data_IF_987983267929
#
_entry.id   IF_987983267929
#
_cell.length_a   1.000
_cell.length_b   1.000
_cell.length_c   1.000
_cell.angle_alpha   90.00
_cell.angle_beta   90.00
_cell.angle_gamma   90.00
#
_symmetry.space_group_name_H-M   'P 1'
#
loop_
_entity.id
_entity.type
_entity.pdbx_description
1 polymer ?
#
# COMPACT_ATOMS: atom_id res chain seq x y z
N UNK A 1 -14.76 -15.88 -11.65
CA UNK A 1 -13.35 -15.90 -12.56
C UNK A 1 -13.60 -14.92 -13.32
N UNK A 2 -14.60 -14.23 -13.90
CA UNK A 2 -14.68 -12.82 -14.64
C UNK A 2 -14.52 -11.61 -14.15
N UNK A 3 -15.27 -11.46 -12.72
CA UNK A 3 -14.82 -10.17 -12.10
C UNK A 3 -13.21 -10.16 -11.93
N UNK A 4 -12.56 -11.37 -11.39
CA UNK A 4 -11.37 -10.93 -11.06
C UNK A 4 -10.30 -10.45 -12.42
N UNK A 5 -10.71 -10.83 -13.65
CA UNK A 5 -10.08 -10.75 -14.57
C UNK A 5 -10.55 -8.96 -15.60
N UNK A 6 -11.72 -8.65 -15.12
CA UNK A 6 -11.76 -7.02 -15.10
C UNK A 6 -11.50 -6.31 -13.69
N UNK A 7 -11.08 -6.81 -12.95
CA UNK A 7 -10.46 -6.10 -11.64
C UNK A 7 -8.66 -5.39 -12.16
N UNK A 8 -8.23 -7.05 -12.83
CA UNK A 8 -6.92 -6.47 -13.41
C UNK A 8 -6.80 -5.78 -14.59
N UNK A 9 -7.87 -5.80 -15.41
CA UNK A 9 -8.16 -4.80 -16.02
C UNK A 9 -8.74 -3.31 -16.27
N UNK A 10 -9.20 -3.07 -15.24
CA UNK A 10 -9.39 -1.87 -14.74
C UNK A 10 -8.40 -0.90 -14.98
N UNK A 11 -8.20 0.52 -15.06
CA UNK A 11 -7.28 1.77 -15.11
C UNK A 11 -6.89 1.76 -13.84
N UNK A 12 -7.48 1.78 -12.81
CA UNK A 12 -7.07 1.93 -11.27
C UNK A 12 -6.02 1.44 -10.95
N UNK A 13 -6.45 0.22 -11.26
CA UNK A 13 -5.45 -1.19 -10.74
C UNK A 13 -4.52 -1.47 -11.67
N UNK A 14 -4.27 -1.09 -12.78
CA UNK A 14 -3.31 -0.99 -13.87
C UNK A 14 -2.40 1.11 -13.50
N UNK A 15 -2.91 1.64 -12.77
CA UNK A 15 -2.22 2.72 -12.76
C UNK A 15 -1.48 1.83 -11.07
N UNK A 16 -1.93 2.24 -10.10
CA UNK A 16 -1.63 1.06 -8.77
C UNK A 16 -0.12 0.06 -9.22
N UNK A 17 -0.71 -0.60 -10.10
CA UNK A 17 0.23 -1.78 -10.54
C UNK A 17 1.75 -1.24 -11.00
N UNK A 18 1.58 -0.28 -12.01
CA UNK A 18 2.61 0.21 -12.21
C UNK A 18 3.34 1.80 -12.13
N UNK A 19 3.12 1.75 -9.97
CA UNK A 19 3.35 2.38 -9.19
C UNK A 19 2.84 4.00 -8.80
N UNK A 20 1.76 4.20 -9.14
CA UNK A 20 0.99 5.53 -10.03
C UNK A 20 1.49 6.62 -8.29
N UNK A 21 1.77 5.45 -7.31
CA UNK A 21 1.54 5.78 -5.92
C UNK A 21 3.42 6.47 -5.62
N UNK A 22 3.94 6.09 -5.95
CA UNK A 22 5.53 6.95 -6.06
C UNK A 22 5.70 8.08 -6.37
N UNK A 23 4.52 9.27 -6.93
CA UNK A 23 4.50 10.44 -7.26
C UNK A 23 3.47 11.18 -6.70
N UNK A 24 3.04 10.29 -5.85
CA UNK A 24 1.64 10.61 -5.34
C UNK A 24 1.71 11.83 -4.03
N UNK A 25 1.58 12.74 -3.48
CA UNK A 25 1.50 13.23 -2.04
C UNK A 25 0.11 12.62 -1.67
N UNK A 26 0.74 12.67 0.11
CA UNK A 26 -0.38 11.91 0.88
C UNK A 26 -1.68 12.68 0.92
N UNK A 27 -2.39 13.70 0.62
CA UNK A 27 -3.67 14.26 0.09
C UNK A 27 -3.86 13.72 -0.98
N UNK A 28 -3.59 12.99 -2.07
CA UNK A 28 -3.54 12.25 -3.03
C UNK A 28 -4.22 10.74 -2.93
N UNK A 29 -3.96 10.39 -1.96
CA UNK A 29 -4.19 9.43 -1.76
C UNK A 29 -5.50 8.87 -1.18
N UNK A 30 -6.44 7.58 -1.35
CA UNK A 30 -7.99 6.90 -1.41
C UNK A 30 -7.84 6.50 -0.26
N UNK A 31 -9.17 5.98 0.29
CA UNK A 31 -9.61 5.41 1.27
C UNK A 31 -10.47 4.44 0.74
N UNK A 32 -11.53 4.90 0.23
CA UNK A 32 -12.84 4.56 -0.31
C UNK A 32 -12.42 2.89 -0.12
N UNK A 33 -12.04 2.36 -1.09
CA UNK A 33 -11.83 0.82 -1.71
C UNK A 33 -10.47 0.15 -1.56
N UNK A 34 -10.50 -1.01 -1.41
CA UNK A 34 -9.18 -1.51 -1.11
C UNK A 34 -8.36 -1.64 -1.89
N UNK A 35 -8.49 -1.21 -3.01
CA UNK A 35 -7.32 -0.73 -4.00
C UNK A 35 -6.64 0.48 -3.39
N UNK A 36 -7.55 1.60 -2.95
CA UNK A 36 -7.07 2.46 -1.95
C UNK A 36 -6.11 2.34 -0.75
N UNK A 37 -6.50 1.66 -0.44
CA UNK A 37 -5.52 1.19 0.85
C UNK A 37 -4.39 0.77 0.47
N UNK A 38 -3.97 -0.66 -0.52
CA UNK A 38 -3.24 -0.70 -0.90
C UNK A 38 -2.64 0.07 -1.40
N UNK A 39 -2.76 1.23 -2.28
CA UNK A 39 -2.18 1.79 -2.24
C UNK A 39 -1.48 3.18 -1.76
N UNK A 40 -2.11 3.26 -0.41
CA UNK A 40 -1.25 3.91 0.68
C UNK A 40 -0.55 2.92 1.26
N UNK A 41 -0.80 1.97 1.72
CA UNK A 41 0.00 0.91 2.25
C UNK A 41 1.38 1.02 1.13
N UNK A 42 1.22 0.86 0.02
CA UNK A 42 2.75 0.81 -0.77
C UNK A 42 3.15 2.36 -0.89
N UNK A 43 2.65 3.38 -0.78
CA UNK A 43 3.00 4.65 -0.86
C UNK A 43 3.88 4.77 0.46
N UNK A 44 3.19 4.61 2.06
CA UNK A 44 4.24 4.48 2.86
C UNK A 44 5.39 3.34 3.34
N UNK A 45 5.00 2.17 2.41
CA UNK A 45 6.22 1.70 2.28
C UNK A 45 7.43 2.04 1.63
N UNK A 46 7.57 2.90 0.70
CA UNK A 46 8.08 3.66 -0.43
C UNK A 46 8.80 4.65 0.13
N UNK A 47 7.91 5.78 0.64
CA UNK A 47 8.49 7.12 1.19
C UNK A 47 8.99 6.61 2.45
N UNK A 48 9.20 5.36 3.45
CA UNK A 48 9.61 5.37 4.72
C UNK A 48 11.21 4.91 4.01
N UNK A 49 12.36 5.36 4.68
CA UNK A 49 13.28 5.09 4.39
C UNK A 49 13.95 3.67 5.50
N UNK A 50 13.19 3.34 6.51
CA UNK A 50 12.99 2.23 7.17
C UNK A 50 11.66 1.53 8.06
N UNK A 51 11.63 0.67 8.70
CA UNK A 51 10.52 -0.25 8.99
C UNK A 51 9.49 0.68 9.92
N UNK A 52 10.79 1.44 10.61
CA UNK A 52 10.35 2.46 11.78
C UNK A 52 9.50 3.90 11.08
N UNK A 53 9.87 4.50 10.33
CA UNK A 53 9.52 5.04 9.06
C UNK A 53 8.09 5.34 8.52
N UNK A 54 8.00 4.05 8.22
CA UNK A 54 7.18 3.58 7.12
C UNK A 54 5.88 3.64 8.36
N UNK A 55 6.15 3.12 9.66
CA UNK A 55 5.36 2.88 10.87
C UNK A 55 4.78 3.83 10.84
N UNK A 56 5.65 5.17 11.08
CA UNK A 56 5.42 6.63 11.67
C UNK A 56 4.17 7.20 10.60
N UNK A 57 4.56 6.72 9.42
CA UNK A 57 4.03 7.21 7.86
C UNK A 57 2.13 6.60 7.80
N UNK A 58 2.50 5.31 8.75
CA UNK A 58 1.63 4.56 8.61
C UNK A 58 0.59 5.15 9.83
N UNK A 59 0.97 5.86 11.02
CA UNK A 59 0.04 6.00 12.26
C UNK A 59 -0.40 7.23 12.02
N UNK A 60 0.04 8.05 11.30
CA UNK A 60 -0.98 9.42 10.18
C UNK A 60 -1.70 8.84 9.69
N UNK A 61 -1.49 8.04 8.46
CA UNK A 61 -3.09 7.39 7.63
C UNK A 61 -3.67 6.43 8.47
N UNK A 62 -3.54 6.59 9.57
CA UNK A 62 -3.99 5.22 10.38
C UNK A 62 -5.05 6.00 11.47
N UNK A 63 -5.41 7.32 11.53
CA UNK A 63 -6.47 7.87 11.98
C UNK A 63 -7.78 7.52 10.79
N UNK A 64 -7.16 6.95 9.55
CA UNK A 64 -8.43 7.37 8.86
C UNK A 64 -8.68 5.92 8.70
N UNK A 65 -7.42 4.41 8.54
CA UNK A 65 -8.51 3.42 7.85
C UNK A 65 -7.13 2.30 8.62
N UNK A 66 -8.20 1.47 9.16
CA UNK A 66 -7.23 0.02 9.83
C UNK A 66 -6.99 -0.57 8.68
N UNK A 67 -7.20 -1.02 7.99
CA UNK A 67 -7.22 -1.85 6.80
C UNK A 67 -6.05 -1.27 6.05
N UNK A 68 -5.47 -0.33 6.21
CA UNK A 68 -3.69 0.44 5.95
C UNK A 68 -2.90 -0.35 6.38
N UNK A 69 -3.39 -0.58 7.70
CA UNK A 69 -2.04 -1.51 8.92
C UNK A 69 -1.83 -2.56 8.39
N UNK A 70 -3.28 -3.42 8.20
CA UNK A 70 -3.00 -4.98 7.84
C UNK A 70 -2.19 -5.14 6.55
N UNK A 71 -2.41 -4.07 5.17
CA UNK A 71 -2.38 -4.25 4.31
C UNK A 71 -0.52 -4.04 4.60
N UNK A 72 -0.37 -2.96 4.80
CA UNK A 72 1.28 -2.72 5.29
C UNK A 72 1.78 -3.65 6.16
N UNK A 73 1.16 -4.00 7.15
CA UNK A 73 2.10 -5.24 7.54
C UNK A 73 2.30 -6.55 7.47
N UNK A 74 1.63 -6.60 5.89
CA UNK A 74 1.69 -7.98 5.20
C UNK A 74 3.04 -8.12 4.25
N UNK A 75 2.85 -6.41 3.56
CA UNK A 75 4.18 -6.26 2.81
C UNK A 75 5.01 -6.32 3.45
N UNK A 76 5.61 -5.37 4.58
CA UNK A 76 6.26 -5.71 5.57
C UNK A 76 7.15 -7.12 6.16
N UNK A 77 6.08 -7.90 6.70
CA UNK A 77 6.64 -9.28 6.51
C UNK A 77 6.76 -9.60 5.54
N UNK A 78 6.46 -10.00 4.16
CA UNK A 78 6.67 -10.48 3.42
C UNK A 78 8.23 -9.64 3.01
N UNK A 79 8.38 -8.61 2.86
CA UNK A 79 9.69 -7.88 2.23
C UNK A 79 11.13 -8.55 3.45
N UNK A 80 10.73 -8.10 4.74
CA UNK A 80 11.84 -8.66 5.69
C UNK A 80 12.13 -9.69 6.58
N UNK A 81 10.95 -10.30 6.62
CA UNK A 81 11.26 -11.76 7.25
C UNK A 81 11.79 -12.54 5.96
N UNK A 82 11.07 -12.40 5.19
CA UNK A 82 12.07 -12.80 3.70
C UNK A 82 13.66 -12.89 4.04
N UNK A 83 14.03 -12.15 4.46
CA UNK A 83 15.20 -11.65 4.41
C UNK A 83 16.20 -12.21 5.58
N UNK A 84 15.28 -13.03 6.78
CA UNK A 84 16.18 -13.65 8.01
C UNK A 84 16.05 -15.28 7.46
N UNK A 85 15.66 -15.78 6.13
CA UNK A 85 15.46 -17.07 5.91
C UNK A 85 16.20 -17.94 5.35
N UNK A 86 17.70 -17.38 5.06
CA UNK A 86 18.67 -17.83 4.93
C UNK A 86 19.71 -18.12 6.01
#
# INVERSE_FOLDING_TARGET
>A
MEQRALAARSPNTCAVVRGSWRRKSRNQLGHASWLDVVEAALWCFWHGDDLASGEVLLGVLLGRDERVRLAYGLLTGAFYLSDRAD
#
